data_IF_885276290126
#
_entry.id   IF_885276290126
#
_cell.length_a   1.000
_cell.length_b   1.000
_cell.length_c   1.000
_cell.angle_alpha   90.00
_cell.angle_beta   90.00
_cell.angle_gamma   90.00
#
_symmetry.space_group_name_H-M   'P 1'
#
loop_
_entity.id
_entity.type
_entity.pdbx_description
1 polymer ?
#
# COMPACT_ATOMS: atom_id res chain seq x y z
N UNK A 1 12.10 -11.26 16.66
CA UNK A 1 11.63 -9.80 16.72
C UNK A 1 10.94 -9.20 15.18
N UNK A 2 10.89 -9.79 13.66
CA UNK A 2 10.39 -9.48 13.22
C UNK A 2 8.87 -9.82 13.22
N UNK A 3 8.04 -11.13 13.74
CA UNK A 3 6.70 -11.15 14.07
C UNK A 3 6.80 -12.23 15.63
N UNK A 4 7.66 -12.01 16.18
CA UNK A 4 7.53 -12.75 17.84
C UNK A 4 6.49 -12.33 18.92
N UNK A 5 6.21 -11.22 18.35
CA UNK A 5 5.36 -10.11 19.31
C UNK A 5 3.78 -10.45 19.10
N UNK A 6 3.37 -10.79 17.71
CA UNK A 6 1.87 -10.93 17.26
C UNK A 6 1.33 -12.10 18.04
N UNK A 7 0.19 -11.30 18.69
CA UNK A 7 -0.99 -11.94 19.40
C UNK A 7 -1.67 -12.45 18.50
N UNK A 8 -1.64 -14.00 18.49
CA UNK A 8 -2.68 -14.70 17.90
C UNK A 8 -3.95 -15.33 18.58
N UNK A 9 -4.30 -14.40 19.80
CA UNK A 9 -5.20 -14.59 20.66
C UNK A 9 -6.65 -13.37 20.23
N UNK A 10 -5.47 -12.48 19.52
CA UNK A 10 -6.93 -11.31 18.83
C UNK A 10 -7.22 -12.09 17.40
N UNK A 11 -8.59 -11.75 17.29
CA UNK A 11 -9.25 -12.07 16.27
C UNK A 11 -8.52 -11.59 15.13
N UNK A 12 -8.52 -12.35 13.53
CA UNK A 12 -7.56 -11.43 12.50
C UNK A 12 -6.25 -11.77 12.50
N UNK A 13 -5.37 -11.44 13.56
CA UNK A 13 -4.27 -11.51 13.06
C UNK A 13 -3.34 -12.20 12.93
N UNK A 14 -3.97 -13.48 12.99
CA UNK A 14 -3.00 -14.90 12.23
C UNK A 14 -3.55 -15.98 13.40
N UNK A 15 -2.40 -17.08 13.16
CA UNK A 15 -2.77 -18.13 13.89
C UNK A 15 -3.28 -19.64 13.04
N UNK A 16 -3.16 -20.94 13.66
CA UNK A 16 -3.82 -21.91 12.97
C UNK A 16 -4.83 -21.81 11.87
N UNK A 17 -5.86 -21.58 12.90
CA UNK A 17 -7.04 -21.50 11.91
C UNK A 17 -7.30 -20.38 11.25
N UNK A 18 -6.59 -18.97 11.66
CA UNK A 18 -6.42 -18.11 10.30
C UNK A 18 -5.87 -18.64 8.81
N UNK A 19 -4.78 -19.75 9.19
CA UNK A 19 -3.96 -20.30 7.67
C UNK A 19 -5.23 -21.45 7.31
N UNK A 20 -6.26 -22.00 8.48
CA UNK A 20 -6.77 -22.93 7.75
C UNK A 20 -8.14 -21.95 7.47
N UNK A 21 -8.58 -21.22 7.56
CA UNK A 21 -9.97 -20.32 7.29
C UNK A 21 -9.96 -21.49 5.99
N UNK A 22 -9.52 -20.82 4.82
CA UNK A 22 -9.65 -21.32 3.50
C UNK A 22 -8.70 -22.74 3.41
N UNK A 23 -9.36 -23.52 2.49
CA UNK A 23 -8.36 -25.12 1.75
C UNK A 23 -7.12 -24.51 1.63
N UNK A 24 -6.36 -25.60 1.17
CA UNK A 24 -5.11 -25.66 0.33
C UNK A 24 -5.12 -25.32 -1.10
N UNK A 25 -6.42 -26.16 -1.45
CA UNK A 25 -6.74 -26.19 -2.76
C UNK A 25 -6.74 -24.90 -3.49
N UNK A 26 -7.60 -24.26 -2.38
CA UNK A 26 -8.69 -23.17 -3.00
C UNK A 26 -7.89 -22.30 -3.25
N UNK A 27 -6.93 -22.08 -2.14
CA UNK A 27 -5.66 -20.85 -1.69
C UNK A 27 -4.56 -21.48 -3.17
N UNK A 28 -3.86 -21.94 -3.36
CA UNK A 28 -3.59 -22.30 -4.60
C UNK A 28 -4.00 -21.98 -5.68
N UNK A 29 -5.60 -22.49 -5.83
CA UNK A 29 -6.04 -22.08 -7.19
C UNK A 29 -5.91 -20.37 -7.34
N UNK A 30 -6.89 -19.84 -6.08
CA UNK A 30 -6.66 -18.60 -6.54
C UNK A 30 -5.80 -18.10 -6.51
N UNK A 31 -4.35 -18.26 -6.01
CA UNK A 31 -3.47 -17.74 -6.36
C UNK A 31 -2.58 -17.63 -7.79
N UNK A 32 -2.68 -19.15 -8.31
CA UNK A 32 -2.56 -19.12 -9.68
C UNK A 32 -3.24 -19.00 -10.62
N UNK A 33 -4.36 -18.22 -10.62
CA UNK A 33 -5.49 -17.12 -11.42
C UNK A 33 -5.06 -16.16 -11.31
N UNK A 34 -5.25 -15.57 -10.00
CA UNK A 34 -5.21 -14.11 -10.10
C UNK A 34 -3.46 -13.58 -10.19
N UNK A 35 -2.34 -14.13 -10.10
CA UNK A 35 -0.93 -14.18 -10.46
C UNK A 35 -0.59 -14.19 -11.81
N UNK A 36 -1.69 -15.26 -12.71
CA UNK A 36 -1.45 -14.93 -13.68
C UNK A 36 -1.87 -14.20 -14.31
N UNK A 37 -3.77 -13.49 -14.31
CA UNK A 37 -3.92 -12.45 -14.22
C UNK A 37 -3.54 -11.11 -14.21
N UNK A 38 -2.59 -11.31 -13.11
CA UNK A 38 -2.08 -10.08 -12.64
C UNK A 38 -0.14 -9.72 -13.93
N UNK A 39 0.30 -11.14 -13.94
CA UNK A 39 1.24 -11.32 -14.51
C UNK A 39 1.13 -10.31 -16.48
N UNK A 40 -0.59 -10.70 -17.09
CA UNK A 40 -1.03 -10.51 -18.35
C UNK A 40 -1.11 -8.70 -17.86
N UNK A 41 -1.81 -8.16 -16.71
CA UNK A 41 -1.77 -7.07 -16.62
C UNK A 41 -1.19 -6.53 -16.51
N UNK A 42 -0.05 -6.39 -16.25
CA UNK A 42 1.69 -5.91 -16.31
C UNK A 42 2.21 -5.90 -17.53
N UNK A 43 2.14 -7.48 -17.90
CA UNK A 43 2.93 -7.24 -19.42
C UNK A 43 1.87 -6.68 -20.34
N UNK A 44 0.58 -6.20 -20.46
CA UNK A 44 -0.42 -5.38 -21.32
C UNK A 44 0.07 -4.18 -21.00
N UNK A 45 0.19 -3.61 -19.79
CA UNK A 45 0.67 -2.21 -19.19
C UNK A 45 1.78 -2.11 -19.73
N UNK A 46 3.02 -2.99 -19.48
CA UNK A 46 4.13 -2.18 -19.67
C UNK A 46 4.91 -1.19 -21.08
N UNK A 47 4.53 -1.85 -21.74
CA UNK A 47 4.98 -0.92 -23.20
C UNK A 47 4.52 0.74 -23.13
N UNK A 48 3.49 1.18 -22.31
CA UNK A 48 3.07 2.53 -21.89
C UNK A 48 3.71 3.09 -21.07
N UNK A 49 4.15 2.21 -19.95
CA UNK A 49 4.47 2.51 -18.70
C UNK A 49 6.03 2.78 -18.60
N UNK A 50 6.65 2.00 -19.43
CA UNK A 50 7.91 2.35 -20.82
C UNK A 50 8.10 3.33 -21.33
N UNK A 51 7.26 4.11 -21.81
CA UNK A 51 7.08 5.12 -22.65
C UNK A 51 6.88 6.67 -21.91
N UNK A 52 6.79 6.69 -20.73
CA UNK A 52 6.40 7.33 -20.05
C UNK A 52 7.36 8.32 -19.75
N UNK A 53 7.55 9.88 -19.77
CA UNK A 53 8.48 10.83 -19.95
C UNK A 53 8.69 11.49 -18.56
N UNK A 54 9.77 11.98 -18.09
CA UNK A 54 9.64 13.28 -17.42
C UNK A 54 9.68 14.46 -18.02
N UNK A 55 8.74 15.24 -16.65
CA UNK A 55 8.47 16.73 -17.63
C UNK A 55 9.70 17.30 -16.72
N UNK A 56 11.11 17.68 -17.59
CA UNK A 56 12.23 18.26 -17.14
C UNK A 56 12.13 19.59 -17.33
N UNK A 57 10.90 20.46 -18.27
CA UNK A 57 11.45 21.60 -18.79
C UNK A 57 11.07 22.16 -16.89
N UNK A 58 10.30 21.89 -15.91
CA UNK A 58 9.94 22.67 -14.50
C UNK A 58 10.91 22.39 -13.87
N UNK A 59 11.90 21.37 -13.52
CA UNK A 59 12.44 21.26 -12.67
C UNK A 59 13.89 21.90 -12.08
N UNK A 60 13.51 23.00 -12.66
CA UNK A 60 14.68 23.88 -12.47
C UNK A 60 14.53 25.34 -11.54
N UNK A 61 13.07 25.42 -11.50
CA UNK A 61 12.77 26.50 -10.59
C UNK A 61 11.95 26.16 -9.68
N UNK A 62 11.99 26.11 -8.62
CA UNK A 62 11.14 25.19 -7.27
C UNK A 62 11.84 26.45 -6.38
N UNK A 63 11.06 27.24 -6.24
CA UNK A 63 10.73 28.66 -5.54
C UNK A 63 11.68 27.71 -4.02
N UNK A 64 12.13 28.30 -3.24
CA UNK A 64 12.52 28.54 -1.81
C UNK A 64 12.30 28.10 -1.02
N UNK A 65 10.66 29.21 -1.19
CA UNK A 65 9.31 28.44 -0.63
C UNK A 65 8.73 27.29 -0.47
N UNK A 66 8.93 27.08 -1.85
CA UNK A 66 7.85 25.58 -1.92
C UNK A 66 9.03 24.42 -1.73
N UNK A 67 9.85 24.78 -1.43
CA UNK A 67 11.25 23.68 -1.13
C UNK A 67 11.12 23.42 -0.09
N UNK A 68 11.19 24.80 1.45
CA UNK A 68 11.13 24.88 2.34
C UNK A 68 9.60 24.13 2.92
N UNK A 69 8.26 24.04 2.28
CA UNK A 69 7.16 23.65 2.55
C UNK A 69 7.53 21.86 2.34
N UNK A 70 7.63 21.82 1.36
CA UNK A 70 8.36 20.05 1.06
C UNK A 70 9.16 19.48 2.01
N UNK A 71 10.46 20.16 2.45
CA UNK A 71 11.15 19.81 3.28
C UNK A 71 10.26 19.42 4.95
N UNK A 72 10.04 20.66 5.46
CA UNK A 72 8.73 20.53 6.95
C UNK A 72 8.27 19.36 6.32
N UNK A 73 7.53 19.31 5.54
CA UNK A 73 6.20 17.89 5.18
C UNK A 73 6.89 16.72 5.54
N UNK A 74 8.40 16.44 4.27
CA UNK A 74 9.18 15.32 4.60
C UNK A 74 9.87 14.74 5.94
N UNK A 75 9.85 16.15 6.39
CA UNK A 75 10.52 15.93 8.27
C UNK A 75 9.75 15.46 9.14
N UNK A 76 8.34 15.49 8.36
CA UNK A 76 6.98 15.25 9.41
C UNK A 76 6.81 14.08 9.50
N UNK A 77 6.42 13.26 8.14
CA UNK A 77 6.02 12.39 7.70
C UNK A 77 7.51 11.17 7.90
N UNK A 78 8.55 11.59 7.73
CA UNK A 78 9.65 10.80 8.15
C UNK A 78 9.50 10.34 9.62
N UNK A 79 9.71 11.70 10.44
CA UNK A 79 9.56 11.38 12.07
C UNK A 79 7.90 10.10 12.33
N UNK A 80 6.87 10.80 11.75
CA UNK A 80 5.57 9.50 12.17
C UNK A 80 5.61 8.58 11.72
N UNK A 81 6.78 7.97 10.42
CA UNK A 81 6.82 7.13 9.84
C UNK A 81 8.20 6.05 10.89
N UNK A 82 9.15 7.03 10.94
CA UNK A 82 9.71 6.72 12.20
C UNK A 82 9.53 6.03 13.71
N UNK A 83 8.52 6.67 13.92
CA UNK A 83 7.67 6.22 15.20
C UNK A 83 7.22 5.00 15.42
N UNK A 84 6.28 5.13 14.44
CA UNK A 84 5.52 3.97 13.73
C UNK A 84 6.72 2.53 13.90
N UNK A 85 7.86 2.60 13.22
CA UNK A 85 9.06 1.64 13.14
C UNK A 85 9.23 0.96 14.88
N UNK A 86 9.27 2.46 15.35
CA UNK A 86 9.51 2.62 16.63
C UNK A 86 8.35 1.36 17.52
N UNK A 87 7.44 1.84 17.19
CA UNK A 87 6.32 0.87 17.63
C UNK A 87 6.38 -1.01 17.49
N UNK A 88 6.83 -0.81 16.16
CA UNK A 88 6.78 -2.36 15.55
C UNK A 88 8.48 -2.92 16.03
N UNK A 89 9.66 -2.12 15.64
CA UNK A 89 10.54 -2.79 16.53
C UNK A 89 10.07 -3.03 18.49
N UNK A 90 9.44 -2.07 18.79
CA UNK A 90 9.07 -2.45 20.33
C UNK A 90 8.40 -3.47 20.85
N UNK A 91 7.19 -3.92 19.73
CA UNK A 91 6.41 -5.02 20.25
C UNK A 91 6.91 -6.04 19.31
N UNK A 92 8.24 -6.02 18.73
CA UNK A 92 8.31 -7.39 17.81
C UNK A 92 7.80 -7.91 17.14
N UNK A 93 6.63 -6.43 15.98
CA UNK A 93 5.92 -7.08 15.19
C UNK A 93 5.98 -6.24 13.73
N UNK A 94 7.71 -6.36 13.38
CA UNK A 94 8.05 -5.68 12.09
C UNK A 94 7.05 -5.91 10.99
N UNK A 95 6.89 -7.48 10.89
CA UNK A 95 6.50 -8.11 9.59
C UNK A 95 5.07 -7.37 9.06
N UNK A 96 4.53 -6.27 10.43
CA UNK A 96 3.35 -5.20 9.93
C UNK A 96 3.54 -3.82 8.78
N UNK A 97 5.19 -3.93 8.60
CA UNK A 97 6.03 -2.85 7.60
C UNK A 97 5.35 -3.41 6.39
N UNK A 98 4.92 -4.34 6.19
CA UNK A 98 4.87 -5.23 4.94
C UNK A 98 3.50 -4.63 4.58
N UNK A 99 2.76 -4.38 5.01
CA UNK A 99 1.10 -3.70 4.84
C UNK A 99 1.14 -2.88 3.71
N UNK A 100 0.10 -2.24 3.10
CA UNK A 100 0.33 -1.37 1.86
C UNK A 100 0.47 -0.45 2.52
N UNK A 101 -0.10 0.50 3.37
CA UNK A 101 0.22 1.55 3.96
C UNK A 101 2.03 2.09 4.45
N UNK A 102 2.29 1.13 5.15
CA UNK A 102 3.25 0.93 5.15
C UNK A 102 4.60 1.57 3.90
N UNK A 103 3.73 0.69 3.08
CA UNK A 103 5.36 1.16 1.59
C UNK A 103 4.50 2.30 0.79
N UNK A 104 3.25 2.36 1.00
CA UNK A 104 3.22 3.89 0.27
C UNK A 104 3.67 5.07 1.36
N UNK A 105 3.94 4.68 1.98
CA UNK A 105 4.83 6.00 2.66
C UNK A 105 6.05 6.29 3.15
N UNK A 106 7.12 4.47 2.39
CA UNK A 106 8.21 4.55 2.28
C UNK A 106 8.57 5.39 0.87
N UNK A 107 7.60 5.18 0.18
CA UNK A 107 7.35 5.45 -1.62
C UNK A 107 7.22 7.27 -1.47
N UNK A 108 6.31 7.76 -0.43
CA UNK A 108 6.15 8.72 -0.49
C UNK A 108 7.48 10.21 0.36
N UNK A 109 7.93 9.28 1.30
CA UNK A 109 9.16 9.71 1.58
C UNK A 109 10.06 9.74 0.44
N UNK A 110 10.57 8.50 -0.07
CA UNK A 110 11.21 8.59 -1.64
C UNK A 110 11.62 9.77 -2.42
N UNK A 111 10.04 9.59 -2.79
CA UNK A 111 9.41 10.54 -4.08
C UNK A 111 9.83 12.56 -3.74
N UNK A 112 9.60 12.67 -2.00
CA UNK A 112 10.21 14.30 -1.41
C UNK A 112 11.30 13.76 -1.61
N UNK A 113 12.16 12.77 -1.53
CA UNK A 113 13.73 13.03 -0.95
C UNK A 113 14.49 12.87 -2.76
N UNK A 114 14.25 12.15 -3.51
CA UNK A 114 14.28 12.12 -4.82
C UNK A 114 14.34 12.82 -5.42
N UNK A 115 15.47 12.84 -6.56
CA UNK A 115 15.79 13.66 -7.59
C UNK A 115 14.88 13.12 -8.87
N UNK A 116 13.99 14.29 -9.59
CA UNK A 116 12.80 13.42 -10.77
C UNK A 116 13.61 12.91 -11.73
N UNK A 117 13.17 11.72 -11.61
CA UNK A 117 13.80 10.46 -12.65
C UNK A 117 12.48 10.16 -13.45
N UNK A 118 12.93 9.19 -14.64
CA UNK A 118 11.61 7.86 -14.93
C UNK A 118 10.83 7.24 -13.89
N UNK A 119 11.91 6.23 -13.04
CA UNK A 119 11.60 5.60 -11.88
C UNK A 119 10.63 6.46 -11.11
N UNK A 120 11.04 7.53 -10.45
CA UNK A 120 10.75 8.36 -9.70
C UNK A 120 8.80 8.79 -9.94
N UNK A 121 8.71 8.63 -11.17
CA UNK A 121 7.78 9.24 -11.69
C UNK A 121 6.47 7.95 -11.92
N UNK A 122 7.31 6.82 -12.52
CA UNK A 122 6.39 5.88 -12.41
C UNK A 122 5.76 5.48 -10.72
N UNK A 123 6.70 5.30 -9.99
CA UNK A 123 6.28 5.50 -8.42
C UNK A 123 5.49 6.00 -7.76
N UNK A 124 5.54 7.59 -8.37
CA UNK A 124 4.59 8.50 -7.76
C UNK A 124 3.74 8.46 -8.82
N UNK A 125 2.68 7.78 -10.22
CA UNK A 125 1.97 7.31 -10.41
C UNK A 125 1.05 6.80 -10.08
N UNK A 126 2.04 5.05 -10.19
CA UNK A 126 1.06 4.21 -8.85
C UNK A 126 0.89 4.41 -7.33
N UNK A 127 1.92 5.57 -7.12
CA UNK A 127 1.29 5.34 -5.65
C UNK A 127 0.15 6.02 -5.66
N UNK A 128 -0.58 6.42 -6.22
CA UNK A 128 -1.82 7.78 -6.18
C UNK A 128 -2.85 6.55 -6.32
N UNK A 129 -2.76 5.28 -7.36
CA UNK A 129 -3.45 4.51 -7.57
C UNK A 129 -4.15 3.68 -5.50
N UNK A 130 -2.90 3.67 -5.05
CA UNK A 130 -3.10 2.73 -4.24
C UNK A 130 -3.60 3.30 -2.70
N UNK A 131 -4.19 4.72 -3.31
CA UNK A 131 -4.34 5.75 -1.48
C UNK A 131 -5.82 5.37 -1.52
N UNK A 132 -6.36 4.63 -2.09
CA UNK A 132 -7.49 3.47 -1.67
C UNK A 132 -6.87 3.04 -0.39
N UNK A 133 -6.55 2.25 -0.16
CA UNK A 133 -5.74 1.49 0.85
C UNK A 133 -5.83 2.42 2.02
N UNK A 134 -5.26 3.90 2.17
CA UNK A 134 -5.14 4.78 3.13
C UNK A 134 -6.99 5.02 4.00
N UNK A 135 -7.65 5.41 2.35
CA UNK A 135 -9.14 5.52 2.37
C UNK A 135 -9.89 4.80 3.08
N UNK A 136 -9.58 3.59 2.97
CA UNK A 136 -10.21 2.08 3.46
C UNK A 136 -10.31 1.90 5.19
N UNK A 137 -8.64 2.26 5.32
CA UNK A 137 -8.14 2.09 6.76
C UNK A 137 -8.65 3.23 7.54
N UNK A 138 -9.01 4.31 7.21
CA UNK A 138 -9.75 5.26 7.32
C UNK A 138 -11.27 5.00 8.19
N UNK A 139 -11.91 4.70 6.97
CA UNK A 139 -13.46 4.32 7.13
C UNK A 139 -13.61 3.03 8.23
N UNK A 140 -12.77 1.84 8.17
CA UNK A 140 -12.77 0.57 8.66
C UNK A 140 -11.46 0.37 9.28
N UNK A 141 -11.27 0.82 10.29
CA UNK A 141 -9.93 0.98 11.05
C UNK A 141 -9.97 -0.39 11.80
N UNK A 142 -8.63 -1.03 11.39
CA UNK A 142 -7.84 -2.08 12.25
C UNK A 142 -6.83 -1.92 13.30
N UNK A 143 -7.61 -1.19 14.44
CA UNK A 143 -6.42 -0.71 15.23
C UNK A 143 -6.40 -1.42 16.94
N UNK A 144 -7.05 -2.88 16.84
CA UNK A 144 -7.31 -3.94 17.87
C UNK A 144 -6.35 -4.21 18.51
N UNK A 145 -4.78 -4.92 17.49
CA UNK A 145 -3.70 -5.09 17.90
C UNK A 145 -2.24 -3.91 18.42
N UNK A 146 -2.95 -2.17 18.08
CA UNK A 146 -1.89 -1.21 18.78
C UNK A 146 -2.41 -0.88 20.21
N UNK A 147 -1.26 -1.65 21.22
CA UNK A 147 -1.45 -1.61 23.15
C UNK A 147 -0.71 -0.60 23.17
N UNK A 148 0.06 0.14 22.68
CA UNK A 148 1.15 1.44 23.45
C UNK A 148 0.50 2.83 23.68
N UNK A 149 0.62 3.86 24.24
CA UNK A 149 0.62 4.97 24.28
C UNK A 149 0.88 5.56 23.06
N UNK A 150 -0.36 6.35 22.36
CA UNK A 150 -0.48 6.86 21.26
C UNK A 150 -0.32 6.36 20.04
N UNK A 151 -0.10 4.72 20.02
CA UNK A 151 0.08 3.60 18.82
C UNK A 151 -0.89 3.79 17.62
N UNK A 152 -2.23 4.12 18.70
CA UNK A 152 -3.45 3.92 17.84
C UNK A 152 -3.70 5.64 17.21
N UNK A 153 -3.25 6.59 17.85
CA UNK A 153 -3.36 8.09 17.93
C UNK A 153 -2.33 8.09 16.08
N UNK A 154 -0.89 7.22 16.15
CA UNK A 154 -0.13 7.30 15.45
C UNK A 154 -0.67 7.00 13.93
N UNK A 155 -1.34 5.80 13.94
CA UNK A 155 -2.12 5.19 12.99
C UNK A 155 -2.60 6.52 12.01
N UNK A 156 -3.42 7.15 12.48
CA UNK A 156 -5.07 8.05 12.32
C UNK A 156 -4.06 9.12 11.63
N UNK A 157 -2.80 9.98 12.19
CA UNK A 157 -2.18 11.09 12.00
C UNK A 157 -1.57 10.12 10.68
N UNK A 158 -0.63 9.15 10.96
CA UNK A 158 0.25 8.54 9.21
C UNK A 158 -1.15 8.62 8.13
N UNK A 159 -2.04 7.98 8.50
CA UNK A 159 -3.42 7.65 7.44
C UNK A 159 -3.37 9.03 7.19
N UNK A 160 -3.66 9.87 7.81
CA UNK A 160 -4.18 11.17 6.28
C UNK A 160 -2.63 11.83 6.56
N UNK A 161 -1.84 11.62 6.73
CA UNK A 161 0.00 12.38 6.45
C UNK A 161 -0.18 12.04 4.90
N UNK A 162 -0.31 10.22 4.89
CA UNK A 162 0.01 9.56 3.32
C UNK A 162 -1.04 10.30 2.93
N UNK A 163 -2.51 10.64 2.85
CA UNK A 163 -2.96 11.39 1.71
C UNK A 163 -3.02 12.82 1.56
N UNK A 164 -2.29 13.64 2.61
CA UNK A 164 -1.96 14.67 2.17
C UNK A 164 -0.59 15.11 1.50
N UNK A 165 0.09 13.70 1.18
CA UNK A 165 1.57 13.63 0.87
C UNK A 165 1.39 14.01 -0.88
N UNK A 166 0.31 13.59 -1.67
CA UNK A 166 0.35 13.98 -2.98
C UNK A 166 0.71 15.01 -3.46
N UNK A 167 -0.10 16.07 -2.56
CA UNK A 167 -0.01 17.93 -2.74
C UNK A 167 1.34 17.91 -2.27
N UNK A 168 2.05 17.94 -1.44
CA UNK A 168 3.01 17.94 -0.93
C UNK A 168 4.57 17.68 -2.75
N UNK A 169 4.01 16.17 -2.86
CA UNK A 169 4.95 15.99 -4.09
C UNK A 169 4.37 16.67 -5.13
N UNK A 170 3.28 16.70 -5.54
CA UNK A 170 3.02 17.34 -7.06
C UNK A 170 3.72 19.02 -7.01
N UNK A 171 4.17 19.70 -5.73
CA UNK A 171 4.63 20.79 -5.80
C UNK A 171 6.18 20.68 -6.52
N UNK A 172 6.82 19.58 -6.72
CA UNK A 172 8.08 19.59 -7.57
C UNK A 172 7.85 19.91 -9.04
N UNK A 173 6.69 20.17 -9.47
CA UNK A 173 6.05 20.68 -10.81
C UNK A 173 6.28 19.15 -11.43
N UNK A 174 7.76 18.27 -11.53
CA UNK A 174 8.25 17.54 -12.16
C UNK A 174 7.59 15.98 -12.65
N UNK A 175 6.65 16.09 -11.31
CA UNK A 175 5.64 14.62 -11.25
C UNK A 175 4.50 15.41 -12.10
N UNK A 176 3.81 14.72 -12.56
CA UNK A 176 2.59 14.57 -13.70
C UNK A 176 1.56 13.65 -13.80
N UNK A 177 0.29 13.62 -13.55
CA UNK A 177 -0.74 12.76 -13.78
C UNK A 177 -0.85 12.06 -14.64
N UNK A 178 -1.19 10.90 -15.30
CA UNK A 178 -1.67 10.05 -16.50
C UNK A 178 -2.91 10.96 -16.75
N UNK A 179 -2.95 10.86 -18.37
CA UNK A 179 -3.92 11.11 -18.94
C UNK A 179 -5.52 10.45 -18.31
N UNK A 180 -6.79 11.06 -17.97
CA UNK A 180 -7.92 10.66 -18.09
C UNK A 180 -8.37 9.40 -18.34
N UNK A 181 -7.90 8.82 -20.13
CA UNK A 181 -8.27 7.47 -20.59
C UNK A 181 -7.17 6.84 -20.83
N UNK A 182 -6.42 6.76 -19.86
CA UNK A 182 -5.09 6.56 -20.25
C UNK A 182 -5.47 5.39 -19.34
N UNK A 183 -5.44 4.18 -19.86
CA UNK A 183 -6.09 2.77 -18.67
C UNK A 183 -4.75 1.81 -18.39
N UNK A 184 -3.38 2.15 -18.60
CA UNK A 184 -2.31 1.69 -18.66
C UNK A 184 -2.22 1.40 -17.48
N UNK A 185 -2.39 2.51 -16.77
CA UNK A 185 -1.66 3.03 -15.21
C UNK A 185 -2.21 2.18 -14.36
N UNK A 186 -3.80 2.34 -14.13
CA UNK A 186 -5.00 1.20 -13.07
C UNK A 186 -4.53 -0.24 -13.80
N UNK A 187 -4.35 -0.71 -14.61
CA UNK A 187 -3.71 -1.93 -14.97
C UNK A 187 -2.57 -2.37 -14.50
N UNK A 188 -1.56 -1.65 -14.96
CA UNK A 188 -0.84 -2.01 -14.18
C UNK A 188 -0.72 -1.77 -12.62
N UNK A 189 -1.45 -1.12 -11.98
CA UNK A 189 -1.48 -1.09 -10.41
C UNK A 189 -1.83 -1.97 -9.70
N UNK A 190 -3.10 -2.55 -10.60
CA UNK A 190 -3.92 -3.69 -10.31
C UNK A 190 -3.22 -4.79 -10.13
N UNK A 191 -2.23 -5.25 -11.20
CA UNK A 191 -1.44 -6.41 -11.59
C UNK A 191 -0.18 -6.14 -10.91
N UNK A 192 0.21 -5.35 -10.32
CA UNK A 192 1.39 -5.44 -9.05
C UNK A 192 0.73 -5.64 -7.62
N UNK A 193 -0.50 -5.03 -6.87
CA UNK A 193 -0.69 -4.91 -6.11
C UNK A 193 -0.77 -6.26 -5.76
N UNK A 194 -2.11 -6.92 -7.19
CA UNK A 194 -2.47 -8.25 -7.10
C UNK A 194 -1.44 -9.59 -6.51
N UNK A 195 -0.66 -9.20 -7.33
CA UNK A 195 0.93 -10.21 -7.69
C UNK A 195 1.57 -9.67 -6.57
N UNK A 196 1.36 -8.86 -6.32
CA UNK A 196 1.90 -8.80 -4.19
C UNK A 196 1.46 -9.40 -3.17
N UNK A 197 0.00 -9.39 -2.92
CA UNK A 197 -0.76 -9.67 -2.11
C UNK A 197 -0.97 -11.05 -2.58
N UNK A 198 -1.17 -12.41 -3.47
CA UNK A 198 -1.20 -13.63 -3.67
C UNK A 198 -0.01 -13.91 -3.74
N UNK A 199 1.38 -13.46 -3.61
CA UNK A 199 2.73 -13.92 -3.64
C UNK A 199 3.14 -13.58 -2.62
N UNK A 200 3.47 -12.61 -2.50
CA UNK A 200 4.83 -12.09 -1.11
C UNK A 200 4.02 -12.27 0.00
N UNK A 201 2.72 -11.13 0.21
CA UNK A 201 2.12 -11.50 1.46
C UNK A 201 1.41 -12.40 2.13
N UNK A 202 0.65 -13.50 0.89
CA UNK A 202 0.33 -14.66 1.40
C UNK A 202 1.32 -15.73 1.84
N UNK A 203 2.57 -15.89 1.03
CA UNK A 203 3.71 -16.72 1.62
C UNK A 203 4.12 -16.14 2.73
N UNK A 204 4.55 -15.10 3.14
CA UNK A 204 5.15 -14.84 4.08
C UNK A 204 4.31 -14.97 5.47
N UNK A 205 2.76 -14.88 5.33
CA UNK A 205 1.18 -14.83 6.00
C UNK A 205 1.27 -16.23 6.73
N UNK A 206 1.43 -17.19 5.21
CA UNK A 206 1.42 -19.32 6.27
C UNK A 206 2.30 -19.15 6.07
N UNK A 207 3.49 -19.52 6.15
CA UNK A 207 4.78 -19.27 6.87
C UNK A 207 4.88 -18.89 8.16
N UNK A 208 4.54 -17.49 8.31
CA UNK A 208 4.71 -17.04 9.64
C UNK A 208 3.60 -16.88 10.74
N UNK A 209 2.10 -17.84 10.04
CA UNK A 209 1.16 -17.30 10.20
C UNK A 209 0.38 -16.31 10.90
N UNK A 210 1.10 -15.04 10.52
CA UNK A 210 0.51 -13.85 10.66
C UNK A 210 -0.36 -13.02 9.41
N UNK A 211 -1.53 -13.09 9.70
CA UNK A 211 -2.60 -12.56 8.64
C UNK A 211 -1.97 -11.23 8.19
N UNK A 212 -1.30 -11.02 6.95
CA UNK A 212 -0.69 -9.95 6.81
C UNK A 212 -1.85 -9.37 5.60
N UNK A 213 -2.39 -8.24 5.98
CA UNK A 213 -3.02 -7.39 5.12
C UNK A 213 -4.71 -8.22 4.65
N UNK A 214 -5.05 -8.94 5.84
CA UNK A 214 -6.19 -10.14 5.83
C UNK A 214 -5.76 -11.14 4.68
N UNK A 215 -4.67 -11.43 4.10
CA UNK A 215 -4.67 -12.17 3.12
C UNK A 215 -4.81 -13.75 3.18
N UNK A 216 -5.10 -14.26 4.16
CA UNK A 216 -5.02 -15.58 4.72
C UNK A 216 -6.42 -15.65 5.47
N UNK A 217 -7.50 -14.71 6.03
CA UNK A 217 -8.22 -14.94 6.74
C UNK A 217 -8.69 -13.36 6.80
N UNK A 218 -10.13 -13.66 6.61
CA UNK A 218 -10.53 -11.77 6.66
C UNK A 218 -10.35 -11.00 8.01
N UNK A 219 -10.56 -9.84 8.06
CA UNK A 219 -10.37 -8.79 8.86
C UNK A 219 -11.65 -8.83 9.45
N UNK A 220 -11.95 -8.69 11.06
CA UNK A 220 -13.21 -8.84 12.04
C UNK A 220 -14.00 -7.71 11.85
N UNK A 221 -13.75 -7.01 11.45
CA UNK A 221 -14.64 -5.62 10.51
C UNK A 221 -14.93 -5.81 9.26
N UNK A 222 -14.53 -6.73 8.06
CA UNK A 222 -14.62 -7.11 6.87
C UNK A 222 -16.34 -7.40 6.67
N UNK A 223 -16.87 -6.64 5.90
CA UNK A 223 -18.23 -6.69 5.70
C UNK A 223 -18.88 -8.06 4.24
N UNK A 224 -17.70 -8.58 4.05
CA UNK A 224 -18.01 -9.48 3.04
C UNK A 224 -17.00 -10.76 3.42
N UNK A 225 -16.83 -11.07 5.08
CA UNK A 225 -16.41 -12.20 5.36
C UNK A 225 -17.20 -13.57 5.54
N UNK A 226 -16.02 -14.51 4.52
CA UNK A 226 -16.79 -16.23 4.47
C UNK A 226 -16.01 -16.41 3.52
N UNK A 227 -16.07 -18.28 2.45
CA UNK A 227 -15.34 -18.37 1.85
C UNK A 227 -14.74 -17.62 0.45
N UNK A 228 -15.70 -16.63 0.02
CA UNK A 228 -15.33 -15.79 -1.09
C UNK A 228 -14.47 -14.53 -1.32
N UNK A 229 -14.53 -14.22 0.76
CA UNK A 229 -14.12 -12.66 0.93
C UNK A 229 -12.83 -11.94 -0.10
N UNK A 230 -11.71 -12.81 -0.20
CA UNK A 230 -10.32 -12.61 -0.80
C UNK A 230 -11.06 -12.24 -2.90
N UNK A 231 -12.04 -12.87 -3.38
CA UNK A 231 -12.24 -12.65 -4.63
C UNK A 231 -13.37 -11.64 -4.41
N UNK A 232 -13.90 -10.99 -3.57
CA UNK A 232 -15.01 -9.58 -3.59
C UNK A 232 -13.96 -8.62 -3.45
N UNK A 233 -12.84 -9.48 -2.17
CA UNK A 233 -11.57 -8.09 -2.16
C UNK A 233 -11.02 -7.72 -3.38
N UNK A 234 -10.68 -9.25 -4.23
CA UNK A 234 -10.25 -8.31 -5.64
C UNK A 234 -11.47 -7.86 -6.39
N UNK A 235 -12.34 -8.14 -6.59
CA UNK A 235 -13.64 -7.06 -7.39
C UNK A 235 -13.66 -6.11 -7.26
N UNK A 236 -13.56 -5.64 -5.68
CA UNK A 236 -14.15 -4.12 -5.07
C UNK A 236 -12.68 -3.47 -5.03
N UNK A 237 -11.50 -3.84 -5.17
CA UNK A 237 -10.26 -3.35 -5.48
C UNK A 237 -10.24 -3.20 -6.90
N UNK A 238 -10.20 -3.98 -7.71
CA UNK A 238 -10.59 -3.49 -9.37
C UNK A 238 -11.25 -2.17 -9.67
N UNK A 239 -12.11 -2.06 -9.21
CA UNK A 239 -13.29 -0.87 -8.93
C UNK A 239 -12.56 0.18 -8.56
N UNK A 240 -12.29 -0.07 -7.31
CA UNK A 240 -11.76 1.05 -6.52
C UNK A 240 -10.24 1.79 -6.67
N UNK A 241 -9.56 0.79 -7.20
CA UNK A 241 -7.89 1.59 -7.95
C UNK A 241 -8.32 1.89 -8.86
N UNK A 242 -8.98 1.30 -9.70
CA UNK A 242 -9.34 2.29 -11.38
C UNK A 242 -9.59 3.72 -10.87
N UNK A 243 -10.77 4.31 -9.75
CA UNK A 243 -11.02 5.49 -9.77
C UNK A 243 -10.28 6.19 -9.26
N UNK A 244 -9.53 5.61 -8.04
CA UNK A 244 -8.47 6.40 -7.07
C UNK A 244 -7.50 7.17 -7.88
N UNK A 245 -7.03 6.45 -8.61
CA UNK A 245 -6.21 7.43 -9.48
C UNK A 245 -6.33 8.38 -10.43
N UNK A 246 -7.56 8.30 -10.68
CA UNK A 246 -8.44 8.93 -11.79
C UNK A 246 -8.94 10.17 -11.22
N UNK A 247 -9.11 10.24 -9.99
CA UNK A 247 -9.61 11.66 -9.02
C UNK A 247 -8.54 12.57 -8.91
#
# INVERSE_FOLDING_TARGET
>A
WAYSGVNFSLASSGGPDCVTFLTVERKILETVLISFLSILQISFAWSDIKSASVNFQNVGKVDDRISNSMNKFLALLSLAFGIEIGFKLSTRQVIWLLNPCHMITMAQIFLLSATPSKTSLIIFRLHLYYLIGPIIALIIPVVHSRKLLLEREMYFIQHVLILVAPYFIMKNKAYTVERKNDMSWPVMAQGLVFLFHFTVLQALSILTQVNIDNIICPASADPFSGQWYRMVGVAHQTFLITITGKL
#
